data_IF_888057391747
#
_entry.id   IF_888057391747
#
_cell.length_a   1.000
_cell.length_b   1.000
_cell.length_c   1.000
_cell.angle_alpha   90.00
_cell.angle_beta   90.00
_cell.angle_gamma   90.00
#
_symmetry.space_group_name_H-M   'P 1'
#
loop_
_entity.id
_entity.type
_entity.pdbx_description
1 polymer ?
#
# COMPACT_ATOMS: atom_id res chain seq x y z
N UNK A 1 5.93 -23.84 -13.61
CA UNK A 1 6.74 -22.37 -12.93
C UNK A 1 5.53 -21.65 -12.96
N UNK A 2 4.83 -21.40 -11.91
CA UNK A 2 3.60 -20.72 -11.59
C UNK A 2 4.29 -19.14 -11.21
N UNK A 3 3.62 -18.48 -11.68
CA UNK A 3 3.84 -16.74 -11.91
C UNK A 3 4.17 -16.64 -10.51
N UNK A 4 4.96 -15.76 -10.00
CA UNK A 4 5.95 -15.29 -8.87
C UNK A 4 4.36 -14.30 -8.30
N UNK A 5 3.59 -13.57 -9.21
CA UNK A 5 2.65 -12.55 -8.93
C UNK A 5 1.00 -13.51 -8.71
N UNK A 6 1.14 -14.45 -9.50
CA UNK A 6 -0.12 -15.18 -8.93
C UNK A 6 0.24 -16.24 -8.01
N UNK A 7 0.75 -16.55 -7.27
CA UNK A 7 1.52 -16.91 -5.75
C UNK A 7 0.80 -15.43 -4.97
N UNK A 8 1.56 -15.03 -4.86
CA UNK A 8 1.22 -13.33 -4.18
C UNK A 8 -0.13 -12.95 -4.00
N UNK A 9 -0.67 -13.03 -5.13
CA UNK A 9 -2.12 -12.62 -5.72
C UNK A 9 -2.98 -13.36 -4.73
N UNK A 10 -2.87 -14.89 -5.09
CA UNK A 10 -3.47 -15.82 -4.12
C UNK A 10 -3.25 -15.68 -2.62
N UNK A 11 -2.07 -15.68 -2.32
CA UNK A 11 -2.04 -15.25 -1.07
C UNK A 11 -2.92 -13.94 -0.38
N UNK A 12 -2.28 -12.83 -1.07
CA UNK A 12 -3.37 -11.50 -0.45
C UNK A 12 -4.89 -11.86 -0.51
N UNK A 13 -5.19 -12.09 -1.22
CA UNK A 13 -6.94 -12.97 -1.27
C UNK A 13 -6.68 -13.44 -0.06
N UNK A 14 -6.39 -14.72 0.48
CA UNK A 14 -6.48 -15.19 1.84
C UNK A 14 -6.48 -14.33 2.79
N UNK A 15 -5.55 -13.40 2.68
CA UNK A 15 -5.28 -12.37 3.70
C UNK A 15 -6.38 -11.21 4.11
N UNK A 16 -7.01 -10.81 3.31
CA UNK A 16 -8.20 -10.22 2.94
C UNK A 16 -9.20 -10.71 3.39
N UNK A 17 -9.32 -11.61 3.25
CA UNK A 17 -10.52 -12.44 3.66
C UNK A 17 -10.67 -12.55 5.25
N UNK A 18 -9.29 -13.24 5.34
CA UNK A 18 -9.10 -13.43 7.06
C UNK A 18 -9.72 -11.88 7.80
N UNK A 19 -9.09 -10.77 6.88
CA UNK A 19 -9.00 -9.48 7.67
C UNK A 19 -10.78 -9.22 7.67
N UNK A 20 -11.33 -9.61 6.76
CA UNK A 20 -12.71 -9.09 6.38
C UNK A 20 -13.83 -10.01 7.52
N UNK A 21 -13.45 -11.54 7.85
CA UNK A 21 -13.91 -11.86 8.62
C UNK A 21 -13.58 -11.77 10.44
N UNK A 22 -12.26 -10.71 10.55
CA UNK A 22 -11.99 -10.44 11.69
C UNK A 22 -12.78 -8.84 12.20
N UNK A 23 -12.50 -8.62 10.79
CA UNK A 23 -13.08 -7.17 11.45
C UNK A 23 -14.11 -6.40 9.92
N UNK A 24 -15.88 -6.27 10.45
CA UNK A 24 -16.00 -6.28 9.59
C UNK A 24 -16.03 -4.67 8.45
N UNK A 25 -16.45 -4.72 7.46
CA UNK A 25 -16.42 -3.65 6.43
C UNK A 25 -16.16 -2.17 6.52
N UNK A 26 -17.47 -1.90 7.34
CA UNK A 26 -17.82 -0.43 7.74
C UNK A 26 -17.49 0.08 8.79
N UNK A 27 -16.84 -1.09 10.10
CA UNK A 27 -16.06 -0.63 10.94
C UNK A 27 -14.15 -0.10 10.09
N UNK A 28 -13.92 -1.10 9.50
CA UNK A 28 -12.76 -0.60 8.69
C UNK A 28 -13.11 0.84 7.89
N UNK A 29 -13.76 1.27 7.23
CA UNK A 29 -14.47 2.54 6.72
C UNK A 29 -14.70 3.30 7.55
N UNK A 30 -15.57 3.41 8.62
CA UNK A 30 -15.08 4.41 9.62
C UNK A 30 -14.02 4.89 10.06
N UNK A 31 -13.19 3.49 10.73
CA UNK A 31 -11.59 3.98 11.26
C UNK A 31 -10.31 4.65 9.87
N UNK A 32 -10.97 4.36 9.06
CA UNK A 32 -10.41 4.67 7.52
C UNK A 32 -10.79 7.12 7.49
N UNK A 33 -11.63 7.36 8.31
CA UNK A 33 -12.08 8.78 8.49
C UNK A 33 -11.48 9.44 9.20
N UNK A 34 -10.56 8.40 10.58
CA UNK A 34 -10.16 8.79 11.89
C UNK A 34 -8.57 9.57 11.34
N UNK A 35 -8.24 9.36 10.02
CA UNK A 35 -6.83 9.40 9.92
C UNK A 35 -6.36 10.96 9.69
N UNK A 36 -5.39 11.50 9.49
CA UNK A 36 -5.06 13.22 9.15
C UNK A 36 -5.07 12.90 7.87
N UNK A 37 -6.25 13.89 8.05
CA UNK A 37 -7.05 14.56 6.40
C UNK A 37 -5.83 14.69 5.27
N UNK A 38 -5.47 14.45 4.62
CA UNK A 38 -4.70 14.65 3.76
C UNK A 38 -5.93 15.28 2.55
N UNK A 39 -5.54 16.24 1.73
CA UNK A 39 -6.24 16.39 0.90
C UNK A 39 -5.97 15.20 -0.45
N UNK A 40 -7.22 14.88 -1.14
CA UNK A 40 -6.65 13.46 -1.51
C UNK A 40 -6.18 13.81 -3.08
N UNK A 41 -5.59 14.98 -3.39
CA UNK A 41 -5.25 15.52 -4.41
C UNK A 41 -3.64 15.56 -3.96
N UNK A 42 -3.25 15.73 -2.82
CA UNK A 42 -2.07 16.00 -2.08
C UNK A 42 -0.97 15.34 -2.57
N UNK A 43 -1.04 13.86 -2.60
CA UNK A 43 0.44 13.12 -3.35
C UNK A 43 0.39 13.45 -4.92
N UNK A 44 -0.37 13.94 -5.46
CA UNK A 44 -0.41 14.19 -7.17
C UNK A 44 0.33 15.60 -7.28
N UNK A 45 -0.23 16.12 -6.59
CA UNK A 45 0.14 17.77 -6.77
C UNK A 45 1.47 17.94 -5.79
N UNK A 46 2.30 16.99 -4.98
CA UNK A 46 3.29 16.85 -4.35
C UNK A 46 4.48 16.26 -6.11
N UNK A 47 3.94 15.17 -7.12
CA UNK A 47 4.84 15.04 -7.49
C UNK A 47 5.09 15.83 -9.08
N UNK A 48 4.21 16.83 -9.09
CA UNK A 48 3.90 17.66 -10.27
C UNK A 48 4.26 18.97 -9.97
N UNK A 49 4.31 19.36 -8.68
CA UNK A 49 5.04 21.17 -8.03
C UNK A 49 6.43 21.28 -8.48
N UNK A 50 6.96 20.65 -8.72
CA UNK A 50 8.33 21.14 -9.15
C UNK A 50 9.27 20.75 -10.30
N UNK A 51 8.93 21.62 -11.69
CA UNK A 51 9.63 21.04 -12.92
C UNK A 51 10.53 20.78 -12.90
N UNK A 52 11.24 22.07 -11.79
CA UNK A 52 13.22 22.09 -12.15
C UNK A 52 13.48 21.09 -11.10
N UNK A 53 13.28 20.00 -10.55
CA UNK A 53 13.57 19.47 -9.16
C UNK A 53 12.87 17.57 -9.73
N UNK A 54 13.66 17.00 -9.23
CA UNK A 54 13.92 15.59 -8.91
C UNK A 54 12.44 15.10 -8.00
N UNK A 55 11.76 14.72 -8.00
CA UNK A 55 10.44 14.07 -7.34
C UNK A 55 10.97 12.61 -6.88
N UNK A 56 10.83 12.52 -5.33
CA UNK A 56 11.10 11.06 -5.43
C UNK A 56 9.97 10.51 -4.08
N UNK A 57 9.85 9.02 -4.15
CA UNK A 57 8.56 8.85 -3.22
C UNK A 57 9.67 7.77 -2.63
N UNK A 58 10.13 7.93 -1.49
CA UNK A 58 10.75 7.42 0.02
C UNK A 58 9.87 6.24 -0.17
N UNK A 59 10.19 4.69 -0.22
CA UNK A 59 9.82 3.80 0.11
C UNK A 59 10.87 2.85 1.21
N UNK A 60 9.55 3.01 2.34
CA UNK A 60 10.09 2.23 3.61
C UNK A 60 9.69 0.41 3.67
N UNK A 61 10.92 -0.23 3.10
CA UNK A 61 10.92 -1.96 2.87
C UNK A 61 11.60 -2.43 4.36
N UNK A 62 10.45 -3.59 4.21
CA UNK A 62 11.89 -4.98 5.55
C UNK A 62 12.31 -5.84 4.40
N UNK A 63 11.69 -6.57 3.28
CA UNK A 63 11.54 -7.84 2.89
C UNK A 63 11.37 -7.69 1.45
N UNK A 64 12.30 -7.95 0.48
CA UNK A 64 11.71 -8.32 -0.93
C UNK A 64 11.80 -9.79 -1.50
N UNK A 65 11.67 -10.29 -2.54
CA UNK A 65 11.28 -11.47 -2.53
C UNK A 65 13.13 -11.67 -3.97
N UNK A 66 13.48 -10.75 -4.26
CA UNK A 66 14.48 -10.70 -5.04
C UNK A 66 16.00 -10.49 -4.18
N UNK A 67 15.70 -9.69 -2.99
CA UNK A 67 16.77 -9.19 -2.15
C UNK A 67 16.33 -9.90 -0.95
N UNK A 68 15.60 -10.59 -0.25
CA UNK A 68 15.74 -10.73 1.07
C UNK A 68 15.41 -9.66 2.00
N UNK A 69 15.93 -9.72 3.04
CA UNK A 69 15.71 -8.85 4.23
C UNK A 69 16.31 -7.44 3.31
N UNK A 70 16.01 -6.45 3.48
CA UNK A 70 16.67 -5.22 3.52
C UNK A 70 16.84 -4.35 4.42
N UNK A 71 18.47 -4.15 4.98
CA UNK A 71 19.09 -3.68 5.76
C UNK A 71 19.23 -2.11 5.83
#
# INVERSE_FOLDING_TARGET
MTDFLDQVTRERRADVAAARAAVPDDEIRARAQVGPGRPFDQFFQSLRHRRSAVAVIAEVKRISPASGVLV
#
